data_IF_683301099929
#
_entry.id   IF_683301099929
#
_cell.length_a   1.000
_cell.length_b   1.000
_cell.length_c   1.000
_cell.angle_alpha   90.00
_cell.angle_beta   90.00
_cell.angle_gamma   90.00
#
_symmetry.space_group_name_H-M   'P 1'
#
loop_
_entity.id
_entity.type
_entity.pdbx_description
1 polymer ?
#
# COMPACT_ATOMS: atom_id res chain seq x y z
N UNK A 1 -0.01 17.89 -21.04
CA UNK A 1 1.35 17.12 -20.81
C UNK A 1 1.74 17.20 -19.94
N UNK A 2 2.02 18.38 -19.56
CA UNK A 2 2.52 19.12 -18.23
C UNK A 2 1.83 18.97 -16.60
N UNK A 3 0.71 18.84 -17.33
CA UNK A 3 -0.68 18.83 -16.11
C UNK A 3 -0.37 17.04 -15.66
N UNK A 4 -0.58 16.43 -16.32
CA UNK A 4 -0.55 15.00 -16.46
C UNK A 4 0.87 14.40 -15.62
N UNK A 5 1.76 15.18 -16.43
CA UNK A 5 3.68 14.38 -15.65
C UNK A 5 3.13 15.36 -14.24
N UNK A 6 2.81 16.24 -13.80
CA UNK A 6 2.54 16.77 -12.33
C UNK A 6 2.11 15.90 -11.62
N UNK A 7 0.71 15.57 -11.86
CA UNK A 7 -0.04 14.87 -11.25
C UNK A 7 0.44 13.31 -11.12
N UNK A 8 1.11 12.83 -12.30
CA UNK A 8 1.79 11.36 -11.65
C UNK A 8 2.95 11.94 -10.78
N UNK A 9 3.74 12.91 -11.02
CA UNK A 9 4.70 13.57 -9.77
C UNK A 9 4.41 13.35 -8.22
N UNK A 10 3.20 14.10 -7.87
CA UNK A 10 2.60 14.02 -6.88
C UNK A 10 2.10 12.59 -6.31
N UNK A 11 1.39 12.35 -7.05
CA UNK A 11 1.02 10.41 -6.75
C UNK A 11 2.21 9.95 -6.16
N UNK A 12 3.08 10.14 -7.06
CA UNK A 12 4.81 9.49 -6.22
C UNK A 12 5.27 9.96 -5.00
N UNK A 13 5.24 11.22 -4.97
CA UNK A 13 5.52 11.80 -3.49
C UNK A 13 4.50 11.40 -2.80
N UNK A 14 3.51 11.67 -3.25
CA UNK A 14 2.35 10.65 -1.67
C UNK A 14 2.76 9.44 -1.52
N UNK A 15 3.03 8.65 -2.07
CA UNK A 15 3.12 6.77 -2.09
C UNK A 15 4.81 7.33 -1.57
N UNK A 16 5.97 7.93 -1.55
CA UNK A 16 6.70 7.67 -0.91
C UNK A 16 6.96 8.36 0.45
N UNK A 17 6.13 9.57 0.73
CA UNK A 17 5.79 9.97 1.97
C UNK A 17 5.16 8.77 3.09
N UNK A 18 4.36 7.86 2.63
CA UNK A 18 3.82 6.66 3.57
C UNK A 18 5.03 5.86 3.22
N UNK A 19 5.47 5.53 2.24
CA UNK A 19 6.47 4.06 2.30
C UNK A 19 7.90 5.08 3.23
N UNK A 20 8.28 5.88 3.29
CA UNK A 20 9.31 5.95 4.03
C UNK A 20 8.95 6.11 5.46
N UNK A 21 8.30 5.99 6.17
CA UNK A 21 7.49 5.55 7.15
C UNK A 21 7.43 4.19 7.68
N UNK A 22 7.29 2.70 6.83
CA UNK A 22 7.45 2.01 6.70
C UNK A 22 8.85 1.54 6.59
N UNK A 23 9.45 1.72 5.74
CA UNK A 23 10.69 1.76 5.83
C UNK A 23 11.35 1.70 7.30
N UNK A 24 11.26 2.91 7.85
CA UNK A 24 11.40 3.23 9.52
C UNK A 24 10.90 2.29 10.42
N UNK A 25 9.50 2.01 10.09
CA UNK A 25 9.54 0.92 10.81
C UNK A 25 10.18 -0.26 10.84
N UNK A 26 10.55 -0.87 9.66
CA UNK A 26 11.37 -1.82 9.26
C UNK A 26 12.71 -2.01 9.98
N UNK A 27 13.28 -0.74 9.41
CA UNK A 27 14.66 -0.51 10.43
C UNK A 27 14.85 -0.80 11.84
N UNK A 28 13.20 0.06 12.40
CA UNK A 28 13.20 -0.34 13.93
C UNK A 28 13.41 -1.85 14.44
N UNK A 29 12.76 -2.55 13.82
CA UNK A 29 12.10 -4.36 13.41
C UNK A 29 14.03 -4.84 13.20
N UNK A 30 14.99 -4.32 12.80
CA UNK A 30 16.40 -4.69 12.68
C UNK A 30 16.98 -3.78 14.07
N UNK A 31 16.51 -3.60 14.26
CA UNK A 31 17.45 -2.50 15.59
C UNK A 31 18.55 -0.64 15.16
N UNK A 32 18.51 -0.62 14.11
CA UNK A 32 18.39 0.48 12.98
C UNK A 32 18.30 1.60 13.17
N UNK A 33 18.24 2.26 14.41
CA UNK A 33 17.70 3.73 14.72
C UNK A 33 18.12 4.47 13.91
N UNK A 34 19.36 3.95 13.34
CA UNK A 34 19.87 5.03 12.25
C UNK A 34 19.38 5.50 10.86
N UNK A 35 19.52 4.13 10.43
CA UNK A 35 18.44 4.51 9.29
C UNK A 35 16.51 4.47 9.23
N UNK A 36 16.25 4.05 10.41
CA UNK A 36 14.97 4.45 10.58
C UNK A 36 14.50 5.98 10.50
N UNK A 37 15.62 7.09 11.35
CA UNK A 37 15.65 8.25 11.67
C UNK A 37 15.85 8.76 10.34
N UNK A 38 16.78 8.27 9.04
CA UNK A 38 16.83 8.57 7.39
C UNK A 38 15.55 8.54 7.08
N UNK A 39 14.90 7.40 6.91
CA UNK A 39 13.76 7.19 6.24
C UNK A 39 12.37 8.02 7.30
N UNK A 40 12.61 8.33 8.50
CA UNK A 40 11.79 9.34 8.54
C UNK A 40 12.05 10.70 8.48
N UNK A 41 12.91 11.49 7.95
CA UNK A 41 13.25 12.74 7.38
C UNK A 41 13.02 12.83 5.97
N UNK A 42 13.44 11.38 5.38
CA UNK A 42 13.16 11.29 3.81
C UNK A 42 11.96 11.41 3.69
N UNK A 43 10.44 10.60 4.81
CA UNK A 43 8.80 11.21 4.28
C UNK A 43 8.58 12.48 4.79
N UNK A 44 9.21 13.27 5.77
CA UNK A 44 9.25 14.72 5.43
C UNK A 44 9.11 15.63 4.49
N UNK A 45 10.28 15.00 4.07
CA UNK A 45 10.56 15.82 2.54
C UNK A 45 10.34 15.79 1.83
N UNK A 46 9.54 15.02 1.48
CA UNK A 46 8.95 13.98 0.58
C UNK A 46 7.55 14.84 0.32
N UNK A 47 6.91 14.79 1.85
CA UNK A 47 5.98 15.74 1.97
C UNK A 47 5.52 17.67 1.79
N UNK A 48 7.05 17.70 2.42
CA UNK A 48 7.23 19.18 2.44
C UNK A 48 7.22 19.71 0.31
N UNK A 49 7.66 18.82 -0.07
CA UNK A 49 7.43 19.28 -1.60
C UNK A 49 5.91 19.28 -1.93
N UNK A 50 5.17 18.03 -1.27
CA UNK A 50 3.56 17.93 -1.85
C UNK A 50 2.71 19.07 -0.83
N UNK A 51 3.40 19.56 0.47
CA UNK A 51 2.37 20.69 1.19
C UNK A 51 1.79 21.51 0.33
N UNK A 52 2.35 22.30 -0.92
CA UNK A 52 1.19 23.35 -1.21
C UNK A 52 0.47 22.86 -1.92
N UNK A 53 0.76 21.22 -2.75
CA UNK A 53 -0.61 20.83 -3.29
C UNK A 53 -1.65 20.30 -2.54
N UNK A 54 -1.38 19.33 -1.95
CA UNK A 54 -1.97 18.68 -0.60
C UNK A 54 -2.66 19.83 -0.13
N UNK A 55 -2.40 21.49 0.43
CA UNK A 55 -3.10 22.51 0.90
C UNK A 55 -4.15 22.91 -0.66
N UNK A 56 -4.12 22.78 -1.48
CA UNK A 56 -4.83 23.01 -2.79
C UNK A 56 -6.01 22.14 -2.94
N UNK A 57 -5.71 20.67 -2.53
CA UNK A 57 -6.58 19.27 -2.53
C UNK A 57 -7.40 19.14 -1.31
N UNK A 58 -6.98 18.61 -0.52
CA UNK A 58 -7.33 18.11 0.66
C UNK A 58 -8.24 19.70 2.00
N UNK A 59 -7.48 20.81 1.00
CA UNK A 59 -7.55 22.01 2.48
C UNK A 59 -6.44 22.09 2.75
N UNK A 60 -6.48 23.53 3.59
CA UNK A 60 -5.32 23.50 4.46
C UNK A 60 -5.42 22.94 5.95
N UNK A 61 -6.18 22.64 6.59
CA UNK A 61 -6.45 22.03 7.83
C UNK A 61 -5.66 20.69 7.70
N UNK A 62 -5.99 19.90 6.70
CA UNK A 62 -5.90 18.40 6.58
C UNK A 62 -4.06 18.75 6.24
N UNK A 63 -3.72 19.64 5.19
CA UNK A 63 -2.30 19.27 4.85
C UNK A 63 -1.96 19.91 6.01
N UNK A 64 -2.43 20.80 6.80
CA UNK A 64 -1.08 20.70 8.13
C UNK A 64 -1.29 20.26 9.09
N UNK A 65 -2.28 19.09 9.19
CA UNK A 65 -2.48 18.10 10.17
C UNK A 65 -1.27 16.89 9.26
N UNK A 66 -1.53 16.31 8.58
CA UNK A 66 -0.35 16.00 8.01
C UNK A 66 0.78 16.14 7.93
N UNK A 67 1.06 17.58 7.64
CA UNK A 67 2.53 17.56 8.29
C UNK A 67 3.14 17.76 9.43
N UNK A 68 2.35 17.88 9.93
CA UNK A 68 2.24 18.21 11.75
C UNK A 68 2.99 16.65 12.26
N UNK A 69 1.98 15.55 11.64
CA UNK A 69 2.90 13.81 11.61
C UNK A 69 3.41 13.77 10.97
N UNK A 70 3.92 14.29 10.00
CA UNK A 70 5.29 13.89 9.30
C UNK A 70 6.59 14.88 9.98
N UNK A 71 6.46 15.51 10.70
CA UNK A 71 7.12 16.38 11.93
C UNK A 71 7.16 15.42 13.41
N UNK A 72 6.15 14.89 13.49
CA UNK A 72 6.10 14.08 14.38
C UNK A 72 6.38 12.60 14.42
N UNK A 73 6.60 12.40 13.11
CA UNK A 73 7.89 10.92 13.08
C UNK A 73 9.09 11.23 12.56
N UNK A 74 9.14 12.45 12.49
CA UNK A 74 10.84 12.90 12.69
C UNK A 74 11.17 12.90 14.03
N UNK A 75 10.30 13.30 15.20
CA UNK A 75 10.75 13.13 16.38
C UNK A 75 10.82 12.56 17.32
N UNK A 76 9.72 11.62 16.47
CA UNK A 76 10.04 10.03 17.36
C UNK A 76 11.29 9.49 17.10
N UNK A 77 11.94 9.60 15.64
CA UNK A 77 12.90 9.20 15.47
C UNK A 77 13.93 10.05 16.08
N UNK A 78 14.05 11.16 16.26
CA UNK A 78 15.50 11.71 16.96
C UNK A 78 15.57 11.51 18.88
N UNK A 79 14.04 10.72 19.34
CA UNK A 79 14.02 10.51 20.59
C UNK A 79 14.46 9.52 20.77
N UNK A 80 15.00 8.31 19.94
CA UNK A 80 16.26 7.41 19.74
C UNK A 80 17.74 8.05 20.84
N UNK A 81 17.95 9.09 20.31
CA UNK A 81 19.42 9.22 21.30
C UNK A 81 19.11 9.94 22.57
N UNK A 82 17.50 9.58 22.79
CA UNK A 82 17.30 10.03 24.50
C UNK A 82 17.15 9.20 25.45
N UNK A 83 17.53 8.12 24.74
CA UNK A 83 16.92 6.46 25.34
C UNK A 83 15.76 6.04 25.47
N UNK A 84 14.72 6.63 24.60
CA UNK A 84 13.89 5.61 24.26
C UNK A 84 14.03 3.96 23.91
N UNK A 85 13.28 3.25 24.52
CA UNK A 85 13.38 2.18 23.70
C UNK A 85 13.02 1.76 22.28
N UNK A 86 13.83 0.82 21.59
CA UNK A 86 12.92 0.79 20.57
C UNK A 86 11.47 0.15 20.09
N UNK A 87 11.12 -0.71 21.34
CA UNK A 87 9.75 -0.67 21.09
C UNK A 87 8.63 0.51 21.32
N UNK A 88 9.32 1.01 21.74
CA UNK A 88 8.32 2.22 21.84
C UNK A 88 8.36 3.50 20.98
N UNK A 89 9.50 3.55 20.02
CA UNK A 89 9.57 3.94 18.92
C UNK A 89 8.73 3.49 17.56
N UNK A 90 8.76 2.12 17.72
CA UNK A 90 7.92 1.46 16.69
C UNK A 90 6.69 1.48 17.20
N UNK A 91 5.96 1.60 18.43
CA UNK A 91 4.68 1.66 18.63
C UNK A 91 4.14 3.35 18.17
N UNK A 92 5.14 4.29 18.45
CA UNK A 92 4.39 5.31 18.07
C UNK A 92 5.11 5.76 16.73
N UNK A 93 5.65 5.26 16.13
CA UNK A 93 5.69 5.71 14.41
C UNK A 93 5.06 4.51 13.90
N UNK A 94 4.32 3.50 14.53
CA UNK A 94 2.89 2.79 14.14
C UNK A 94 1.92 3.55 13.92
N UNK A 95 1.52 3.76 15.48
CA UNK A 95 0.41 5.02 15.75
C UNK A 95 0.58 6.14 14.62
N UNK A 96 1.61 6.48 14.20
CA UNK A 96 1.67 8.00 13.52
C UNK A 96 1.31 7.64 11.90
N UNK A 97 1.98 6.78 11.67
CA UNK A 97 1.76 5.88 10.08
C UNK A 97 0.45 5.68 9.68
N UNK A 98 -0.17 5.16 10.88
CA UNK A 98 -2.02 4.71 10.42
C UNK A 98 -2.87 6.04 10.42
N UNK A 99 -2.15 7.30 11.36
CA UNK A 99 -3.04 8.72 11.06
C UNK A 99 -2.69 9.24 9.60
N UNK A 100 -1.92 9.06 9.52
CA UNK A 100 -0.78 9.81 8.20
C UNK A 100 -1.37 8.96 6.77
N UNK A 101 -2.14 7.74 7.03
CA UNK A 101 -2.18 6.70 5.92
C UNK A 101 -3.64 7.11 5.94
N UNK A 102 -4.41 7.10 7.03
CA UNK A 102 -6.18 7.58 7.01
C UNK A 102 -6.33 9.11 6.27
N UNK A 103 -5.62 10.19 6.43
CA UNK A 103 -5.53 11.08 5.81
C UNK A 103 -5.28 11.20 4.13
N UNK A 104 -4.71 9.86 3.82
CA UNK A 104 -3.90 10.26 2.34
C UNK A 104 -5.42 9.27 1.93
N UNK A 105 -6.04 8.38 2.23
CA UNK A 105 -7.11 7.54 1.62
C UNK A 105 -7.86 8.44 2.01
N UNK A 106 -8.24 8.96 2.66
CA UNK A 106 -10.00 10.21 2.85
C UNK A 106 -9.38 11.14 1.73
N UNK A 107 -8.09 11.44 1.02
CA UNK A 107 -8.04 12.59 0.08
C UNK A 107 -8.22 11.76 -1.00
N UNK A 108 -7.95 10.75 -0.87
CA UNK A 108 -7.72 9.43 -2.63
C UNK A 108 -9.66 9.19 -2.77
N UNK A 109 -10.33 9.64 -2.15
CA UNK A 109 -11.93 10.05 -1.87
C UNK A 109 -12.06 8.45 -1.08
N UNK A 110 -11.44 7.34 -0.57
CA UNK A 110 -11.85 6.88 0.19
C UNK A 110 -13.26 7.43 1.66
N UNK A 111 -14.44 6.79 1.75
CA UNK A 111 -15.02 7.07 2.56
C UNK A 111 -14.46 6.73 4.28
N UNK A 112 -14.40 7.49 5.43
CA UNK A 112 -14.29 7.45 6.45
C UNK A 112 -14.36 6.56 6.95
N UNK A 113 -15.29 6.03 6.50
CA UNK A 113 -16.53 4.47 7.09
C UNK A 113 -15.01 3.75 7.69
N UNK A 114 -15.01 3.06 9.20
CA UNK A 114 -13.87 2.12 9.68
C UNK A 114 -14.09 0.82 8.30
N UNK A 115 -15.05 0.46 7.87
CA UNK A 115 -14.84 -0.56 7.12
C UNK A 115 -14.31 -0.41 5.39
N UNK A 116 -14.52 0.77 5.01
CA UNK A 116 -14.00 1.75 4.04
C UNK A 116 -13.10 1.62 4.14
N UNK A 117 -12.13 2.42 5.52
CA UNK A 117 -10.61 2.82 5.61
C UNK A 117 -9.44 1.38 5.81
N UNK A 118 -10.62 0.25 6.23
CA UNK A 118 -9.83 -1.11 6.39
C UNK A 118 -9.81 -2.31 5.18
N UNK A 119 -10.74 -1.94 4.37
CA UNK A 119 -10.94 -2.50 2.90
C UNK A 119 -9.77 -1.71 1.95
N UNK A 120 -9.39 -0.34 2.33
CA UNK A 120 -8.78 0.38 1.23
C UNK A 120 -6.91 -0.05 1.55
N UNK A 121 -7.08 0.01 3.19
CA UNK A 121 -5.72 -0.13 3.52
C UNK A 121 -4.96 -1.73 3.52
N UNK A 122 -6.14 -2.86 3.28
CA UNK A 122 -6.27 -4.34 2.41
C UNK A 122 -5.47 -3.85 1.28
N UNK A 123 -6.44 -3.56 0.27
CA UNK A 123 -6.21 -3.60 -0.93
C UNK A 123 -4.77 -2.88 -1.05
N UNK A 124 -4.56 -1.85 -0.41
CA UNK A 124 -3.14 -1.13 -0.66
C UNK A 124 -1.79 -2.32 -0.21
N UNK A 125 -2.19 -2.36 0.40
CA UNK A 125 -1.06 -3.70 0.48
C UNK A 125 -0.87 -4.99 -0.09
N UNK A 126 -1.96 -5.66 -0.36
CA UNK A 126 -2.47 -6.48 -1.55
C UNK A 126 -1.22 -6.14 -2.81
N UNK A 127 -1.73 -4.82 -3.21
CA UNK A 127 -1.15 -4.78 -4.00
C UNK A 127 0.97 -4.19 -3.59
N UNK A 128 0.88 -3.56 -2.67
CA UNK A 128 2.33 -3.49 -2.88
C UNK A 128 3.22 -4.80 -2.20
N UNK A 129 2.77 -5.84 -1.55
CA UNK A 129 3.11 -7.04 -1.70
C UNK A 129 3.11 -7.35 -3.19
N UNK A 130 2.72 -7.64 -4.35
CA UNK A 130 2.73 -7.74 -5.71
C UNK A 130 3.67 -6.77 -6.37
N UNK A 131 4.32 -5.17 -6.36
CA UNK A 131 5.11 -4.46 -6.46
C UNK A 131 6.92 -4.95 -6.13
N UNK A 132 6.72 -5.00 -4.73
CA UNK A 132 7.78 -5.61 -4.04
C UNK A 132 8.75 -6.72 -4.26
N UNK A 133 7.61 -7.90 -4.34
CA UNK A 133 7.86 -9.02 -4.76
C UNK A 133 8.62 -9.59 -5.91
N UNK A 134 8.37 -8.71 -7.16
CA UNK A 134 8.39 -9.24 -8.64
C UNK A 134 10.04 -8.46 -8.45
N UNK A 135 10.70 -7.41 -7.66
CA UNK A 135 11.96 -6.76 -7.65
C UNK A 135 12.70 -7.37 -6.20
N UNK A 136 11.65 -8.36 -5.46
CA UNK A 136 12.44 -8.82 -4.19
C UNK A 136 13.25 -10.15 -4.82
N UNK A 137 12.67 -10.73 -5.34
CA UNK A 137 13.18 -12.54 -5.89
C UNK A 137 13.39 -12.77 -7.27
N UNK A 138 14.39 -13.66 -7.52
CA UNK A 138 14.32 -14.00 -9.08
C UNK A 138 13.67 -15.44 -9.23
N UNK A 139 13.83 -15.45 -10.56
CA UNK A 139 12.80 -16.89 -11.04
C UNK A 139 13.13 -17.94 -9.96
N UNK A 140 14.43 -18.35 -9.48
CA UNK A 140 14.30 -19.47 -8.76
C UNK A 140 14.41 -19.39 -7.33
N UNK A 141 13.56 -18.14 -6.53
CA UNK A 141 13.67 -17.83 -5.69
C UNK A 141 14.36 -17.47 -5.07
N UNK A 142 15.68 -16.82 -5.16
CA UNK A 142 16.48 -16.16 -4.19
C UNK A 142 16.40 -14.63 -3.88
N UNK A 143 16.71 -14.46 -3.02
CA UNK A 143 16.87 -12.84 -2.74
C UNK A 143 17.52 -12.08 -3.21
N UNK A 144 17.29 -11.02 -4.35
CA UNK A 144 17.67 -10.54 -5.36
C UNK A 144 18.14 -8.99 -4.72
N UNK A 145 16.76 -8.29 -3.80
CA UNK A 145 16.73 -7.12 -3.35
C UNK A 145 16.28 -6.93 -1.36
N UNK A 146 17.02 -7.02 -0.77
CA UNK A 146 16.84 -7.71 0.93
C UNK A 146 15.73 -6.41 1.19
N UNK A 147 15.99 -5.18 0.96
CA UNK A 147 14.56 -4.29 1.18
C UNK A 147 13.60 -4.59 0.69
N UNK A 148 13.14 -4.36 -0.74
CA UNK A 148 11.94 -5.12 -1.26
C UNK A 148 11.42 -6.83 -0.47
N UNK A 149 12.39 -7.16 -0.60
CA UNK A 149 11.71 -8.35 0.46
C UNK A 149 11.17 -8.08 1.77
N UNK A 150 12.04 -7.21 2.86
CA UNK A 150 11.39 -6.80 4.08
C UNK A 150 10.12 -6.21 4.06
N UNK A 151 10.06 -5.49 2.93
CA UNK A 151 8.78 -4.79 2.52
C UNK A 151 7.81 -5.81 2.21
N UNK A 152 7.98 -6.51 1.41
CA UNK A 152 6.75 -7.16 0.83
C UNK A 152 6.21 -7.77 2.23
N UNK A 153 6.78 -9.03 3.16
CA UNK A 153 6.63 -9.02 4.19
C UNK A 153 5.87 -8.41 5.36
N UNK A 154 6.50 -7.20 5.15
CA UNK A 154 5.78 -6.44 6.13
C UNK A 154 4.22 -5.86 5.91
N UNK A 155 4.25 -5.30 4.42
CA UNK A 155 2.99 -5.73 3.94
C UNK A 155 2.29 -6.78 3.55
N UNK A 156 2.68 -7.74 3.48
CA UNK A 156 2.06 -9.00 3.78
C UNK A 156 1.37 -9.25 5.22
N UNK A 157 2.20 -9.19 5.93
CA UNK A 157 1.87 -8.88 7.58
C UNK A 157 0.80 -7.67 7.97
N UNK A 158 1.03 -6.40 7.01
CA UNK A 158 0.17 -5.94 7.63
C UNK A 158 -1.24 -5.73 6.95
N UNK A 159 -1.46 -6.32 5.67
CA UNK A 159 -2.88 -6.73 5.15
C UNK A 159 -3.95 -7.64 6.41
N UNK A 160 -2.91 -8.98 6.91
CA UNK A 160 -3.76 -9.32 7.64
C UNK A 160 -3.80 -8.83 8.70
N UNK A 161 -3.07 -8.01 9.54
CA UNK A 161 -3.21 -7.19 10.72
C UNK A 161 -4.21 -6.13 10.29
N UNK A 162 -4.84 -5.47 9.34
CA UNK A 162 -5.68 -4.81 9.26
C UNK A 162 -6.95 -4.86 9.41
N UNK A 163 -7.23 -6.61 9.03
CA UNK A 163 -8.08 -7.35 8.62
C UNK A 163 -8.75 -8.25 10.19
N UNK A 164 -7.38 -8.27 11.04
CA UNK A 164 -7.77 -8.69 12.73
C UNK A 164 -8.32 -7.44 13.20
N UNK A 165 -7.69 -6.33 13.13
CA UNK A 165 -8.24 -5.66 13.88
C UNK A 165 -9.73 -4.96 13.57
N UNK A 166 -9.85 -4.48 11.85
CA UNK A 166 -11.52 -4.11 12.15
C UNK A 166 -12.46 -5.91 11.76
N UNK A 167 -11.99 -6.90 12.60
CA UNK A 167 -12.45 -8.34 12.49
C UNK A 167 -14.06 -7.32 12.68
N UNK A 168 -14.49 -7.06 13.72
CA UNK A 168 -15.85 -6.68 14.23
C UNK A 168 -16.58 -5.96 12.72
N UNK A 169 -16.30 -5.12 12.09
CA UNK A 169 -16.67 -4.43 11.15
C UNK A 169 -16.81 -4.52 9.70
N UNK A 170 -15.69 -5.36 9.32
CA UNK A 170 -15.36 -6.71 8.37
C UNK A 170 -16.27 -7.57 8.56
N UNK A 171 -17.09 -8.44 9.73
CA UNK A 171 -18.19 -9.04 10.07
C UNK A 171 -19.40 -8.79 9.90
N UNK A 172 -19.94 -7.93 10.17
CA UNK A 172 -20.79 -7.22 10.07
C UNK A 172 -21.00 -6.75 7.84
N UNK A 173 -20.38 -6.68 7.62
CA UNK A 173 -20.26 -6.86 6.26
C UNK A 173 -20.51 -8.25 5.92
N UNK A 174 -19.90 -9.14 5.68
CA UNK A 174 -19.59 -10.96 5.54
C UNK A 174 -18.64 -11.80 5.95
N UNK A 175 -18.91 -12.22 7.05
CA UNK A 175 -18.21 -13.14 7.75
C UNK A 175 -17.55 -14.00 7.29
N UNK A 176 -18.10 -14.54 6.12
CA UNK A 176 -17.46 -15.51 5.34
C UNK A 176 -16.45 -15.54 4.41
N UNK A 177 -16.88 -14.19 3.84
CA UNK A 177 -15.93 -13.53 2.94
C UNK A 177 -14.32 -13.37 3.82
N UNK A 178 -14.59 -12.16 5.13
CA UNK A 178 -13.48 -12.09 5.91
C UNK A 178 -12.66 -13.36 6.31
N UNK A 179 -13.24 -14.33 6.71
CA UNK A 179 -12.45 -15.85 6.74
C UNK A 179 -11.98 -16.37 6.06
N UNK A 180 -12.73 -16.29 4.54
CA UNK A 180 -11.85 -16.40 3.17
C UNK A 180 -10.58 -15.60 3.00
N UNK A 181 -10.61 -14.15 3.34
CA UNK A 181 -9.45 -13.43 2.90
C UNK A 181 -8.47 -13.26 3.84
N UNK A 182 -8.46 -14.12 5.14
CA UNK A 182 -7.98 -13.86 6.12
C UNK A 182 -7.21 -15.35 5.83
N UNK A 183 -7.71 -16.50 5.27
CA UNK A 183 -6.73 -17.62 5.05
C UNK A 183 -6.24 -17.51 4.13
N UNK A 184 -6.43 -16.36 2.97
CA UNK A 184 -5.34 -16.37 1.71
C UNK A 184 -4.54 -15.22 2.33
N UNK A 185 -4.93 -14.53 3.31
CA UNK A 185 -3.69 -13.31 3.54
C UNK A 185 -2.71 -14.43 4.02
N UNK A 186 -2.89 -15.23 5.30
CA UNK A 186 -2.02 -15.92 5.61
C UNK A 186 -1.03 -17.11 4.78
N UNK A 187 -2.23 -17.80 4.04
CA UNK A 187 -1.38 -18.30 2.70
C UNK A 187 -0.38 -17.17 1.99
N UNK A 188 -0.64 -16.01 1.50
CA UNK A 188 0.18 -15.26 1.33
C UNK A 188 1.88 -15.23 2.09
N UNK A 189 1.68 -14.91 3.55
CA UNK A 189 2.89 -14.42 3.89
C UNK A 189 3.68 -16.06 4.01
N UNK A 190 2.85 -16.96 4.28
CA UNK A 190 3.74 -18.38 4.21
C UNK A 190 4.64 -18.45 2.59
N UNK A 191 3.74 -18.40 2.03
CA UNK A 191 4.33 -17.70 0.30
C UNK A 191 5.48 -17.41 0.15
N UNK A 192 5.56 -16.23 1.01
CA UNK A 192 6.55 -14.97 0.88
C UNK A 192 7.54 -15.63 2.04
N UNK A 193 7.46 -16.12 2.79
CA UNK A 193 8.67 -16.83 3.61
C UNK A 193 9.36 -17.85 3.07
N UNK A 194 8.50 -18.52 2.31
CA UNK A 194 8.93 -20.00 1.37
C UNK A 194 9.43 -19.49 0.30
N UNK A 195 9.55 -18.28 0.08
CA UNK A 195 9.95 -17.83 -1.53
C UNK A 195 9.43 -18.79 -2.53
N UNK A 196 8.30 -19.03 -2.35
CA UNK A 196 7.88 -19.07 -3.66
C UNK A 196 7.36 -18.36 -5.35
N UNK A 197 7.27 -18.71 -5.91
CA UNK A 197 7.28 -18.57 -7.10
C UNK A 197 6.72 -17.02 -7.36
N UNK A 198 7.46 -15.94 -7.85
CA UNK A 198 6.31 -14.90 -8.28
C UNK A 198 4.97 -15.20 -8.84
N UNK A 199 4.73 -15.80 -9.85
CA UNK A 199 2.88 -15.53 -9.88
C UNK A 199 2.23 -16.81 -8.93
N UNK A 200 2.64 -17.14 -8.19
CA UNK A 200 2.24 -18.07 -7.36
C UNK A 200 1.51 -16.66 -6.24
N UNK A 201 2.34 -16.42 -5.71
CA UNK A 201 2.25 -15.07 -5.01
C UNK A 201 1.33 -14.01 -5.53
N UNK A 202 2.05 -13.30 -6.45
CA UNK A 202 0.75 -12.78 -7.50
C UNK A 202 -0.36 -13.36 -7.11
N UNK A 203 -0.40 -14.31 -8.16
CA UNK A 203 -2.17 -14.82 -7.84
C UNK A 203 -2.91 -15.11 -6.57
N UNK A 204 -2.38 -15.28 -5.44
CA UNK A 204 -3.02 -15.49 -3.86
C UNK A 204 -3.32 -13.97 -3.53
N UNK A 205 -2.72 -12.82 -4.25
CA UNK A 205 -2.89 -11.51 -3.92
C UNK A 205 -3.84 -11.24 -4.82
N UNK A 206 -4.12 -11.48 -6.01
CA UNK A 206 -5.18 -11.26 -6.71
C UNK A 206 -5.99 -11.95 -6.22
N UNK A 207 -6.81 -13.04 -5.79
CA UNK A 207 -7.38 -13.58 -5.50
C UNK A 207 -8.10 -12.73 -3.76
N UNK A 208 -7.52 -12.51 -2.90
CA UNK A 208 -7.81 -11.75 -1.76
C UNK A 208 -8.14 -10.30 -2.37
N UNK A 209 -7.84 -9.75 -3.57
CA UNK A 209 -8.31 -8.72 -4.16
C UNK A 209 -9.48 -8.63 -4.07
N UNK A 210 -10.08 -9.55 -5.46
CA UNK A 210 -11.59 -10.07 -5.39
C UNK A 210 -12.44 -9.93 -4.09
N UNK A 211 -11.67 -10.76 -3.25
CA UNK A 211 -13.09 -10.90 -1.92
C UNK A 211 -12.83 -8.83 -1.56
N UNK A 212 -11.88 -8.48 -1.53
CA UNK A 212 -11.92 -6.94 -0.87
C UNK A 212 -12.92 -6.50 -1.89
N UNK A 213 -12.58 -6.62 -2.94
CA UNK A 213 -13.83 -5.80 -4.14
C UNK A 213 -15.45 -6.28 -3.80
N UNK A 214 -15.38 -7.55 -3.52
CA UNK A 214 -16.65 -8.15 -3.30
C UNK A 214 -17.07 -7.48 -2.20
N UNK A 215 -16.33 -7.33 -0.79
CA UNK A 215 -16.84 -6.47 0.20
C UNK A 215 -17.17 -5.05 0.41
N UNK A 216 -16.03 -4.34 -0.06
CA UNK A 216 -16.25 -3.27 -0.52
C UNK A 216 -18.09 -3.06 -1.61
N UNK A 217 -18.47 -3.79 -2.49
CA UNK A 217 -19.46 -3.71 -3.26
C UNK A 217 -20.68 -3.81 -2.42
N UNK A 218 -21.06 -5.03 -1.05
CA UNK A 218 -21.27 -4.77 -0.07
C UNK A 218 -21.80 -3.68 0.71
N UNK A 219 -20.38 -2.77 0.59
CA UNK A 219 -21.22 -1.40 1.48
C UNK A 219 -21.79 -0.52 0.47
N UNK A 220 -22.14 -0.69 -0.42
CA UNK A 220 -22.58 0.27 -1.07
C UNK A 220 -21.56 1.10 -1.94
N UNK A 221 -20.49 1.30 -1.87
CA UNK A 221 -19.54 2.07 -2.20
C UNK A 221 -19.09 1.37 -3.73
N UNK A 222 -19.48 0.40 -4.20
CA UNK A 222 -18.96 -0.04 -5.78
C UNK A 222 -20.00 0.77 -6.65
N UNK A 223 -20.50 2.00 -6.53
CA UNK A 223 -21.41 3.02 -7.26
C UNK A 223 -20.40 4.28 -7.91
N UNK A 224 -19.21 4.61 -6.91
CA UNK A 224 -18.30 5.72 -7.68
C UNK A 224 -16.80 5.92 -7.68
N UNK A 225 -16.22 4.93 -7.89
CA UNK A 225 -14.80 4.53 -7.61
C UNK A 225 -14.62 4.03 -9.01
N UNK A 226 -14.46 4.96 -10.26
CA UNK A 226 -13.97 4.54 -11.57
C UNK A 226 -13.13 4.72 -11.95
N UNK A 227 -12.50 5.84 -10.38
CA UNK A 227 -10.60 6.64 -10.58
C UNK A 227 -9.92 4.90 -9.86
N UNK A 228 -10.55 4.18 -8.90
CA UNK A 228 -9.55 3.40 -8.50
C UNK A 228 -9.60 1.91 -9.33
N UNK A 229 -10.07 1.72 -10.36
CA UNK A 229 -9.78 1.08 -11.61
C UNK A 229 -8.61 1.62 -12.87
N UNK A 230 -8.84 2.83 -12.82
CA UNK A 230 -7.82 3.51 -13.36
C UNK A 230 -6.32 3.34 -12.93
N UNK A 231 -6.69 3.45 -11.14
CA UNK A 231 -5.09 3.88 -10.77
C UNK A 231 -4.24 2.05 -11.03
N UNK A 232 -5.48 1.37 -10.77
CA UNK A 232 -5.00 -0.38 -10.63
C UNK A 232 -4.61 -0.69 -12.35
N UNK A 233 -5.51 -0.29 -13.27
CA UNK A 233 -4.52 -0.34 -14.61
C UNK A 233 -3.08 -0.13 -14.77
N UNK A 234 -3.41 1.15 -14.08
CA UNK A 234 -2.10 1.92 -14.49
C UNK A 234 -1.04 1.26 -13.88
N UNK A 235 -1.10 0.85 -12.67
CA UNK A 235 0.01 0.20 -11.69
C UNK A 235 0.44 -1.44 -12.17
N UNK A 236 -0.62 -2.09 -12.75
CA UNK A 236 -0.59 -3.54 -13.48
C UNK A 236 0.57 -3.11 -14.98
N UNK A 237 0.39 -2.39 -15.39
CA UNK A 237 1.29 -1.70 -16.57
C UNK A 237 2.23 -1.21 -16.29
N UNK A 238 2.67 -0.32 -15.09
CA UNK A 238 3.54 -0.67 -14.77
C UNK A 238 4.45 -1.66 -14.22
N UNK A 239 4.09 -2.13 -13.67
CA UNK A 239 4.69 -3.70 -13.15
C UNK A 239 4.99 -4.52 -14.21
N UNK A 240 4.11 -4.35 -15.49
CA UNK A 240 4.27 -5.17 -16.39
C UNK A 240 5.17 -4.88 -17.12
N UNK A 241 5.69 -3.32 -17.34
CA UNK A 241 6.84 -2.55 -17.77
C UNK A 241 8.37 -3.03 -16.96
N UNK A 242 8.43 -3.86 -15.82
CA UNK A 242 9.50 -3.55 -14.89
C UNK A 242 9.67 -5.09 -14.90
N UNK A 243 8.45 -6.29 -15.49
CA UNK A 243 8.78 -7.73 -15.34
C UNK A 243 9.14 -7.78 -17.07
N UNK A 244 9.00 -6.94 -17.90
CA UNK A 244 9.33 -7.08 -19.28
C UNK A 244 10.78 -6.20 -19.25
N UNK A 245 11.53 -5.58 -18.59
CA UNK A 245 12.39 -4.95 -18.58
C UNK A 245 13.64 -5.92 -18.14
N UNK A 246 13.19 -7.23 -16.90
CA UNK A 246 13.77 -8.06 -16.18
C UNK A 246 13.70 -8.88 -16.98
N UNK A 247 13.46 -8.87 -17.77
CA UNK A 247 13.38 -10.41 -19.46
C UNK A 247 12.01 -11.11 -18.81
N UNK A 248 11.38 -10.88 -17.81
CA UNK A 248 10.35 -11.67 -17.70
C UNK A 248 8.39 -11.44 -18.55
N UNK A 249 8.90 -11.76 -19.85
CA UNK A 249 7.92 -11.62 -20.95
C UNK A 249 6.66 -12.29 -20.53
N UNK A 250 6.69 -13.49 -20.15
CA UNK A 250 5.63 -14.05 -19.63
C UNK A 250 4.33 -13.31 -18.88
N UNK A 251 5.20 -13.13 -17.27
CA UNK A 251 4.43 -11.98 -16.63
C UNK A 251 4.20 -10.61 -16.98
N UNK A 252 4.61 -10.42 -17.81
CA UNK A 252 4.61 -9.31 -18.69
C UNK A 252 3.02 -9.01 -19.14
N UNK A 253 3.15 -9.91 -20.00
CA UNK A 253 2.07 -10.18 -20.63
C UNK A 253 0.65 -10.77 -19.86
N UNK A 254 1.07 -11.48 -18.56
CA UNK A 254 -0.59 -12.12 -17.56
C UNK A 254 -0.37 -10.48 -17.29
N UNK A 255 0.10 -9.72 -16.75
CA UNK A 255 -0.18 -8.59 -15.95
C UNK A 255 -1.13 -6.96 -17.26
N UNK A 256 -0.64 -7.32 -18.00
CA UNK A 256 -0.83 -6.55 -19.27
C UNK A 256 -2.73 -7.37 -19.65
N UNK A 257 -2.46 -8.37 -19.47
CA UNK A 257 -4.40 -8.99 -19.54
C UNK A 257 -5.18 -9.22 -18.26
N UNK A 258 -4.53 -8.99 -17.10
CA UNK A 258 -5.30 -8.69 -15.92
C UNK A 258 -5.58 -7.14 -16.08
N UNK A 259 -4.52 -6.42 -16.24
CA UNK A 259 -4.82 -4.94 -16.61
C UNK A 259 -6.17 -4.67 -17.33
N UNK A 260 -6.74 -5.60 -18.29
CA UNK A 260 -7.56 -5.64 -19.02
C UNK A 260 -8.61 -5.83 -18.80
N UNK A 261 -8.52 -7.28 -18.69
CA UNK A 261 -9.78 -8.20 -18.56
C UNK A 261 -10.20 -8.24 -16.66
N UNK A 262 -9.35 -7.93 -16.02
CA UNK A 262 -9.99 -7.28 -14.50
C UNK A 262 -10.53 -6.04 -14.29
N UNK A 263 -10.04 -5.16 -15.19
CA UNK A 263 -10.02 -3.44 -14.38
C UNK A 263 -10.83 -3.00 -15.73
N UNK A 264 -10.30 -2.89 -17.13
CA UNK A 264 -10.46 -2.41 -18.24
C UNK A 264 -12.13 -2.37 -18.52
N UNK A 265 -12.64 -4.04 -18.89
CA UNK A 265 -13.68 -4.32 -19.18
C UNK A 265 -14.22 -3.63 -18.49
N UNK A 266 -14.70 -3.36 -16.83
CA UNK A 266 -15.53 -2.66 -16.17
C UNK A 266 -15.70 -0.84 -16.37
N UNK A 267 -14.51 -0.91 -16.84
CA UNK A 267 -14.51 0.76 -16.97
C UNK A 267 -15.69 0.91 -18.70
N UNK A 268 -15.24 0.33 -19.77
CA UNK A 268 -15.87 -0.22 -20.63
C UNK A 268 -17.92 0.73 -20.97
N UNK A 269 -18.22 0.06 -19.98
CA UNK A 269 -19.84 0.10 -19.80
C UNK A 269 -20.33 1.41 -19.51
N UNK A 270 -19.66 2.43 -18.26
CA UNK A 270 -19.64 3.77 -17.83
C UNK A 270 -18.56 4.49 -18.85
N UNK A 271 -17.95 4.50 -19.55
CA UNK A 271 -17.27 5.12 -20.27
C UNK A 271 -17.99 5.05 -21.76
N UNK A 272 -18.40 4.18 -22.07
CA UNK A 272 -19.16 4.12 -23.73
C UNK A 272 -20.73 4.86 -24.23
N UNK A 273 -20.79 5.54 -22.81
CA UNK A 273 -22.24 6.16 -22.86
C UNK A 273 -21.78 7.86 -22.63
#
# INVERSE_FOLDING_TARGET
YSDVIRENMLDIFELKTVEELEEALIKYGEDDTYSAKKYAYEGLYYYQTLHPYATESIGSDKANQLYGLMEKAMDISDSANDGVSVADLTAQMKDTKKEVEKIVMEHNGIDGTPEALALAGIADRLYLVQVEYVDAIDGSGNIINDMEYAETVAFAGGALEISEENADVLNAISSSELAELQSILTGIIQDVDNKESISQVLNAADDATVIVKSMQAHTGEAGSNLTGYFDTINRLLLSAQAAYSNGNSDLAFELVSQAYLDNYEFLEAPIGE
#
